data_IF_653330073768
#
_entry.id   IF_653330073768
#
_cell.length_a   1.000
_cell.length_b   1.000
_cell.length_c   1.000
_cell.angle_alpha   90.00
_cell.angle_beta   90.00
_cell.angle_gamma   90.00
#
_symmetry.space_group_name_H-M   'P 1'
#
loop_
_entity.id
_entity.type
_entity.pdbx_description
1 polymer ?
#
# COMPACT_ATOMS: atom_id res chain seq x y z
N UNK A 1 27.47 19.32 -13.71
CA UNK A 1 28.76 18.11 -13.56
C UNK A 1 29.92 18.24 -13.04
N UNK A 2 30.61 17.52 -12.76
CA UNK A 2 31.88 17.29 -13.17
C UNK A 2 32.64 16.99 -14.19
N UNK A 3 33.04 17.43 -14.87
CA UNK A 3 33.53 16.45 -16.80
C UNK A 3 34.54 15.67 -15.80
N UNK A 4 34.40 14.22 -16.79
CA UNK A 4 35.62 13.05 -16.45
C UNK A 4 34.84 11.98 -15.94
N UNK A 5 35.68 10.94 -16.14
CA UNK A 5 35.61 9.48 -15.77
C UNK A 5 34.82 9.08 -14.41
N UNK A 6 34.59 9.35 -13.02
CA UNK A 6 33.71 9.56 -11.95
C UNK A 6 33.28 10.99 -11.70
N UNK A 7 31.53 10.31 -12.37
CA UNK A 7 30.96 11.90 -12.31
C UNK A 7 30.62 11.93 -10.70
N UNK A 8 30.84 11.18 -9.32
CA UNK A 8 30.93 11.24 -7.87
C UNK A 8 31.69 11.79 -7.58
N UNK A 9 32.81 12.46 -8.09
CA UNK A 9 34.47 12.99 -7.34
C UNK A 9 34.83 11.88 -6.81
N UNK A 10 35.28 12.78 -5.58
CA UNK A 10 36.30 11.92 -4.18
C UNK A 10 35.04 11.42 -3.17
N UNK A 11 35.32 9.83 -2.81
CA UNK A 11 34.62 9.55 -1.43
C UNK A 11 34.18 10.82 -0.46
N UNK A 12 33.19 10.52 -0.36
CA UNK A 12 32.03 11.30 1.26
C UNK A 12 32.17 12.65 0.27
N UNK A 13 32.39 13.35 -0.79
CA UNK A 13 32.49 14.77 -1.42
C UNK A 13 30.92 15.48 -1.82
N UNK A 14 29.96 14.05 -1.60
CA UNK A 14 28.44 14.62 -1.91
C UNK A 14 28.03 13.75 -1.23
N UNK A 15 26.75 14.95 -0.54
CA UNK A 15 25.58 14.46 0.01
C UNK A 15 24.70 13.41 -0.58
N UNK A 16 24.09 12.42 0.13
CA UNK A 16 23.22 11.25 -0.80
C UNK A 16 22.33 11.95 -1.56
N UNK A 17 21.60 12.81 -1.88
CA UNK A 17 20.50 13.87 -2.66
C UNK A 17 21.39 13.42 -4.04
N UNK A 18 22.73 14.32 -3.56
CA UNK A 18 23.19 14.81 -4.64
C UNK A 18 23.46 13.28 -5.18
N UNK A 19 24.05 12.47 -5.27
CA UNK A 19 24.55 10.98 -5.45
C UNK A 19 23.21 10.46 -6.03
N UNK A 20 21.98 10.50 -5.94
CA UNK A 20 21.06 10.01 -6.67
C UNK A 20 20.32 10.95 -7.53
N UNK A 21 20.47 12.78 -7.70
CA UNK A 21 20.55 13.65 -8.52
C UNK A 21 21.68 12.91 -9.62
N UNK A 22 23.08 12.32 -9.50
CA UNK A 22 24.00 11.97 -10.74
C UNK A 22 23.05 10.43 -11.68
N UNK A 23 22.60 9.72 -10.39
CA UNK A 23 22.27 8.52 -10.49
C UNK A 23 21.10 8.52 -11.57
N UNK A 24 20.40 9.65 -11.31
CA UNK A 24 18.71 9.36 -12.20
C UNK A 24 19.51 10.52 -13.83
N UNK A 25 20.43 11.21 -13.62
CA UNK A 25 20.89 11.75 -14.64
C UNK A 25 21.49 10.88 -15.77
N UNK A 26 22.61 9.57 -14.95
CA UNK A 26 23.22 8.40 -15.62
C UNK A 26 22.17 7.71 -16.25
N UNK A 27 21.06 7.82 -15.84
CA UNK A 27 19.80 6.58 -15.87
C UNK A 27 19.23 7.12 -16.89
N UNK A 28 19.42 8.66 -17.71
CA UNK A 28 18.39 9.35 -18.54
C UNK A 28 19.28 9.41 -19.88
N UNK A 29 20.58 9.69 -19.78
CA UNK A 29 21.63 10.05 -20.15
C UNK A 29 22.79 8.59 -20.84
N UNK A 30 23.28 8.33 -19.76
CA UNK A 30 24.47 7.03 -20.09
C UNK A 30 23.54 5.82 -20.82
N UNK A 31 24.49 5.77 -21.74
CA UNK A 31 23.99 4.50 -22.52
C UNK A 31 24.38 2.96 -21.67
N UNK A 32 23.47 2.45 -21.31
CA UNK A 32 23.73 0.61 -20.44
C UNK A 32 23.25 1.05 -19.05
N UNK A 33 23.22 1.94 -18.88
CA UNK A 33 23.44 2.58 -16.96
C UNK A 33 21.90 1.98 -16.64
N UNK A 34 20.44 2.48 -17.16
CA UNK A 34 19.26 1.77 -16.82
C UNK A 34 19.39 0.59 -17.08
N UNK A 35 20.11 -0.14 -17.88
CA UNK A 35 19.54 -2.05 -18.73
C UNK A 35 20.08 -2.39 -17.30
N UNK A 36 21.35 -2.34 -16.71
CA UNK A 36 22.16 -2.44 -15.86
C UNK A 36 21.90 -2.69 -14.81
N UNK A 37 21.39 -1.16 -13.84
CA UNK A 37 20.59 -1.37 -12.56
C UNK A 37 19.15 -1.21 -12.15
N UNK A 38 18.49 -0.95 -13.18
CA UNK A 38 17.03 -1.03 -13.18
C UNK A 38 16.38 -1.80 -13.70
N UNK A 39 14.90 -2.28 -13.80
CA UNK A 39 13.82 -2.61 -14.43
C UNK A 39 13.50 -2.18 -15.36
N UNK A 40 12.74 -2.79 -16.18
CA UNK A 40 11.98 -1.86 -17.33
C UNK A 40 11.12 -0.69 -16.95
N UNK A 41 10.75 -1.14 -15.70
CA UNK A 41 9.57 -0.04 -15.20
C UNK A 41 10.08 0.99 -14.40
N UNK A 42 11.52 0.83 -14.35
CA UNK A 42 12.25 2.08 -13.23
C UNK A 42 12.69 1.39 -11.96
N UNK A 43 12.13 -0.02 -11.34
CA UNK A 43 12.11 -0.23 -10.73
C UNK A 43 13.82 -0.59 -10.23
N UNK A 44 14.57 -0.56 -9.30
CA UNK A 44 15.91 -0.76 -9.26
C UNK A 44 15.96 -2.68 -9.02
N UNK A 45 16.80 -3.14 -9.91
CA UNK A 45 16.97 -4.20 -9.79
C UNK A 45 17.18 -5.03 -8.19
N UNK A 46 18.06 -4.87 -7.24
CA UNK A 46 18.45 -5.31 -5.93
C UNK A 46 18.89 -4.12 -5.20
N UNK A 47 18.25 -4.19 -3.92
CA UNK A 47 18.93 -3.17 -2.89
C UNK A 47 20.44 -3.16 -2.52
N UNK A 48 20.74 -4.68 -3.00
CA UNK A 48 22.29 -4.95 -2.77
C UNK A 48 23.14 -4.41 -3.91
N UNK A 49 22.70 -4.69 -4.69
CA UNK A 49 23.75 -3.18 -6.25
C UNK A 49 23.91 -2.59 -6.16
N UNK A 50 24.99 -1.57 -5.73
CA UNK A 50 25.50 -0.67 -5.73
C UNK A 50 26.18 0.00 -6.87
N UNK A 51 26.06 1.33 -7.52
CA UNK A 51 26.82 1.40 -8.79
C UNK A 51 28.57 2.16 -8.49
N UNK A 52 28.82 2.76 -9.01
CA UNK A 52 30.55 3.20 -8.91
C UNK A 52 30.22 4.35 -7.66
N UNK A 53 29.19 4.94 -7.19
CA UNK A 53 28.79 5.56 -5.74
C UNK A 53 29.24 4.82 -4.47
N UNK A 54 29.24 3.41 -4.59
CA UNK A 54 28.84 2.66 -3.59
C UNK A 54 27.82 2.71 -2.90
N UNK A 55 26.50 3.89 -3.48
CA UNK A 55 25.32 3.37 -2.96
C UNK A 55 24.27 2.46 -3.74
N UNK A 56 23.20 2.01 -3.37
CA UNK A 56 22.54 1.36 -4.11
C UNK A 56 21.56 2.69 -5.03
N UNK A 57 21.25 2.43 -6.23
CA UNK A 57 20.54 3.66 -6.87
C UNK A 57 19.11 3.57 -6.47
N UNK A 58 18.44 5.09 -6.51
CA UNK A 58 16.96 5.02 -6.31
C UNK A 58 15.96 4.48 -7.05
N UNK A 59 15.03 4.02 -6.11
CA UNK A 59 13.49 3.91 -7.12
C UNK A 59 13.52 5.04 -8.30
N UNK A 60 13.30 4.65 -9.33
CA UNK A 60 12.86 5.67 -10.49
C UNK A 60 11.27 5.45 -11.21
N UNK A 61 11.11 6.17 -11.60
CA UNK A 61 9.84 6.61 -12.06
C UNK A 61 9.48 7.35 -13.51
N UNK A 62 9.06 7.12 -14.61
CA UNK A 62 8.74 8.05 -15.28
C UNK A 62 7.54 8.82 -15.44
N UNK A 63 7.05 9.89 -14.88
CA UNK A 63 6.15 10.53 -14.38
C UNK A 63 4.46 10.74 -15.59
N UNK A 64 5.38 10.32 -16.70
CA UNK A 64 4.39 10.35 -18.01
C UNK A 64 5.35 9.54 -19.18
N UNK A 65 4.64 8.87 -20.00
CA UNK A 65 4.61 8.00 -21.11
C UNK A 65 5.79 8.70 -22.13
N UNK A 66 7.05 8.31 -22.14
CA UNK A 66 8.13 8.46 -22.54
C UNK A 66 8.88 10.12 -22.32
N UNK A 67 8.46 10.35 -20.65
CA UNK A 67 9.21 11.67 -20.17
C UNK A 67 10.57 10.75 -20.00
N UNK A 68 11.16 11.71 -18.71
CA UNK A 68 12.35 11.34 -18.21
C UNK A 68 12.18 10.85 -16.80
N UNK A 69 12.92 9.75 -16.78
CA UNK A 69 13.13 9.26 -14.90
C UNK A 69 13.11 10.11 -13.95
N UNK A 70 12.65 9.90 -13.53
CA UNK A 70 12.76 10.80 -11.98
C UNK A 70 12.74 9.92 -10.89
N UNK A 71 13.27 10.70 -9.65
CA UNK A 71 13.02 10.02 -8.30
C UNK A 71 11.68 9.96 -8.30
N UNK A 72 11.24 8.13 -7.58
CA UNK A 72 9.89 7.71 -6.88
C UNK A 72 9.42 8.53 -6.05
N UNK A 73 10.74 8.71 -5.21
CA UNK A 73 10.08 9.53 -3.88
C UNK A 73 10.26 11.34 -3.76
N UNK A 74 10.65 12.10 -5.41
CA UNK A 74 10.11 13.41 -6.14
C UNK A 74 8.87 13.57 -6.59
N UNK A 75 8.43 12.17 -6.91
CA UNK A 75 6.78 12.37 -7.81
C UNK A 75 5.58 12.83 -6.60
N UNK A 76 4.96 14.17 -7.12
CA UNK A 76 4.19 14.63 -5.74
C UNK A 76 3.30 13.68 -5.66
N UNK A 77 2.81 13.62 -4.54
CA UNK A 77 1.83 12.64 -3.94
C UNK A 77 0.41 13.01 -5.15
N UNK A 78 -1.16 11.77 -5.14
CA UNK A 78 -1.50 12.01 -6.36
C UNK A 78 -2.60 12.97 -5.66
N UNK A 79 -3.42 13.91 -6.51
CA UNK A 79 -4.75 14.54 -5.35
C UNK A 79 -5.28 13.66 -4.37
N UNK A 80 -5.91 14.42 -3.26
CA UNK A 80 -6.85 14.16 -2.08
C UNK A 80 -8.00 13.56 -2.73
N UNK A 81 -8.77 12.49 -2.51
CA UNK A 81 -10.31 12.04 -3.07
C UNK A 81 -10.48 12.86 -2.06
N UNK A 82 -12.00 13.46 -2.90
CA UNK A 82 -13.41 14.05 -2.65
C UNK A 82 -13.67 13.51 -1.10
N UNK A 83 -14.26 13.84 -0.37
CA UNK A 83 -15.37 12.92 0.56
C UNK A 83 -16.89 13.89 0.91
N UNK A 84 -17.71 12.67 1.26
CA UNK A 84 -19.21 12.96 1.82
C UNK A 84 -19.17 13.53 2.99
N UNK A 85 -18.34 12.91 3.74
CA UNK A 85 -18.09 13.19 5.21
C UNK A 85 -16.84 13.80 5.70
N UNK A 86 -17.27 15.29 6.02
CA UNK A 86 -16.27 16.37 6.55
C UNK A 86 -15.08 15.75 7.31
N UNK A 87 -15.14 15.00 7.83
CA UNK A 87 -14.31 14.09 8.96
C UNK A 87 -14.56 12.34 9.25
N UNK A 88 -13.70 11.54 9.87
CA UNK A 88 -13.51 10.18 10.09
C UNK A 88 -14.81 10.11 11.06
N UNK A 89 -15.52 9.37 11.18
CA UNK A 89 -16.76 8.82 12.29
C UNK A 89 -16.37 7.62 12.72
N UNK A 90 -16.38 7.56 14.48
CA UNK A 90 -15.53 6.38 14.76
C UNK A 90 -16.58 5.59 15.63
N UNK A 91 -16.50 4.77 15.21
CA UNK A 91 -17.32 3.22 16.48
C UNK A 91 -16.90 2.37 17.09
N UNK A 92 -17.17 2.46 18.38
CA UNK A 92 -17.20 2.03 19.14
C UNK A 92 -16.76 0.25 19.38
N UNK A 93 -16.17 -0.76 19.95
CA UNK A 93 -16.73 -2.26 19.56
C UNK A 93 -17.90 -2.21 20.39
N UNK A 94 -18.46 -1.47 21.44
CA UNK A 94 -19.99 -1.70 21.81
C UNK A 94 -21.19 -1.43 20.87
N UNK A 95 -21.28 -1.45 20.04
CA UNK A 95 -21.70 -1.41 18.93
C UNK A 95 -22.20 -2.48 18.07
N UNK A 96 -21.11 -3.79 18.43
CA UNK A 96 -21.04 -4.84 17.88
C UNK A 96 -22.41 -5.70 18.02
N UNK A 97 -23.42 -5.77 17.71
CA UNK A 97 -24.79 -6.40 17.83
C UNK A 97 -24.24 -8.02 18.36
N UNK A 98 -23.55 -8.44 17.50
CA UNK A 98 -23.31 -10.20 17.78
C UNK A 98 -21.90 -10.54 18.43
N UNK A 99 -21.96 -10.89 19.73
CA UNK A 99 -20.87 -11.28 20.59
C UNK A 99 -20.48 -12.60 19.47
N UNK A 100 -20.86 -13.63 18.80
CA UNK A 100 -20.07 -14.13 17.56
C UNK A 100 -18.71 -13.63 17.18
N UNK A 101 -19.54 -12.07 16.29
CA UNK A 101 -18.73 -11.34 15.25
C UNK A 101 -17.88 -10.63 16.73
N UNK A 102 -17.87 -10.07 17.29
CA UNK A 102 -16.91 -9.43 18.49
C UNK A 102 -15.68 -10.05 18.73
N UNK A 103 -15.76 -11.90 19.18
CA UNK A 103 -15.18 -12.76 19.03
C UNK A 103 -14.41 -13.10 18.40
N UNK A 104 -14.66 -12.58 17.11
CA UNK A 104 -13.86 -13.08 15.69
C UNK A 104 -12.95 -11.42 15.84
N UNK A 105 -13.81 -10.43 15.89
CA UNK A 105 -13.06 -8.75 15.94
C UNK A 105 -11.87 -9.14 16.81
N UNK A 106 -12.12 -9.75 18.14
CA UNK A 106 -11.02 -9.74 19.43
C UNK A 106 -9.73 -10.92 18.76
N UNK A 107 -10.06 -11.78 18.16
CA UNK A 107 -9.05 -12.93 17.78
C UNK A 107 -8.08 -12.51 16.58
N UNK A 108 -8.54 -11.46 16.04
CA UNK A 108 -8.09 -10.84 14.86
C UNK A 108 -7.15 -9.24 15.40
N UNK A 109 -7.73 -8.48 16.75
CA UNK A 109 -7.48 -7.67 17.06
C UNK A 109 -5.89 -8.07 17.27
N UNK A 110 -6.14 -9.54 18.58
CA UNK A 110 -4.87 -10.40 19.07
C UNK A 110 -3.96 -10.83 18.40
N UNK A 111 -4.31 -11.68 16.95
CA UNK A 111 -2.97 -11.55 16.31
C UNK A 111 -2.39 -10.55 15.77
N UNK A 112 -3.46 -9.34 15.26
CA UNK A 112 -2.39 -8.39 14.76
C UNK A 112 -1.65 -7.60 15.42
N UNK A 113 -2.08 -7.70 16.73
CA UNK A 113 -0.92 -6.78 18.39
C UNK A 113 -0.04 -7.69 18.57
N UNK A 114 0.03 -9.07 18.37
CA UNK A 114 0.93 -10.05 18.58
C UNK A 114 2.02 -10.12 17.60
N UNK A 115 0.92 -9.91 16.33
CA UNK A 115 1.98 -10.11 15.22
C UNK A 115 3.28 -8.40 14.61
N UNK A 116 2.65 -7.51 15.12
CA UNK A 116 3.61 -6.43 15.50
C UNK A 116 4.47 -6.24 16.61
N UNK A 117 4.05 -6.69 17.88
CA UNK A 117 4.79 -7.23 18.34
C UNK A 117 6.46 -7.60 18.32
N UNK A 118 5.91 -8.62 17.45
CA UNK A 118 6.89 -9.96 16.98
C UNK A 118 7.54 -8.91 15.92
N UNK A 119 7.28 -8.68 15.35
CA UNK A 119 8.20 -7.57 14.03
C UNK A 119 8.68 -6.70 14.50
N UNK A 120 8.58 -5.67 15.82
CA UNK A 120 9.17 -4.67 16.32
C UNK A 120 10.51 -5.75 17.11
N UNK A 121 10.08 -6.49 17.74
CA UNK A 121 11.37 -7.05 18.36
C UNK A 121 12.89 -7.76 17.28
N UNK A 122 12.61 -8.07 16.00
CA UNK A 122 12.88 -9.08 15.46
C UNK A 122 13.52 -7.64 14.22
N UNK A 123 12.69 -6.68 14.30
CA UNK A 123 13.47 -5.32 13.48
C UNK A 123 14.10 -4.66 14.57
N UNK A 124 14.33 -4.86 15.73
CA UNK A 124 15.40 -4.58 16.80
C UNK A 124 16.50 -5.34 16.95
N UNK A 125 16.23 -6.37 16.96
CA UNK A 125 17.64 -7.50 16.71
C UNK A 125 18.44 -6.94 15.63
N UNK A 126 17.53 -7.30 14.24
CA UNK A 126 18.20 -6.89 12.99
C UNK A 126 19.16 -5.74 12.66
N UNK A 127 18.57 -4.43 13.72
CA UNK A 127 19.58 -3.64 13.79
C UNK A 127 20.58 -3.21 14.88
N UNK A 128 20.32 -4.10 15.36
CA UNK A 128 21.53 -4.49 16.85
C UNK A 128 22.60 -5.58 15.79
N UNK A 129 22.17 -6.07 15.20
CA UNK A 129 23.18 -7.17 14.70
C UNK A 129 23.71 -6.46 13.66
N UNK A 130 23.07 -5.78 12.86
CA UNK A 130 23.87 -4.96 11.22
C UNK A 130 25.02 -3.84 12.56
N UNK A 131 24.73 -3.13 13.33
CA UNK A 131 25.38 -2.31 14.42
C UNK A 131 26.94 -3.26 14.66
N UNK A 132 26.49 -3.96 15.18
CA UNK A 132 27.47 -5.55 15.70
C UNK A 132 28.35 -5.66 14.25
N UNK A 133 28.02 -6.11 13.63
CA UNK A 133 28.75 -6.47 12.29
C UNK A 133 29.90 -5.43 11.83
N UNK A 134 29.10 -4.63 11.79
CA UNK A 134 30.04 -3.02 11.61
C UNK A 134 30.80 -2.33 12.02
N UNK A 135 31.29 -2.90 13.55
CA UNK A 135 32.07 -2.76 14.34
C UNK A 135 32.75 -3.93 14.10
N UNK A 136 32.69 -5.13 14.15
CA UNK A 136 33.75 -6.14 14.51
C UNK A 136 33.98 -6.84 13.29
N UNK A 137 33.19 -6.72 12.11
CA UNK A 137 33.25 -7.49 11.21
C UNK A 137 33.89 -9.05 10.95
N UNK A 138 33.28 -9.52 12.22
CA UNK A 138 33.90 -11.19 11.73
C UNK A 138 32.62 -12.29 11.07
N UNK A 139 33.13 -12.85 10.75
CA UNK A 139 32.11 -14.35 10.33
C UNK A 139 31.28 -14.23 11.39
N UNK A 140 31.02 -14.64 12.42
CA UNK A 140 29.70 -14.51 13.76
C UNK A 140 29.12 -13.57 13.48
N UNK A 141 29.43 -12.54 13.41
CA UNK A 141 28.72 -11.18 13.54
C UNK A 141 27.79 -10.86 12.00
N UNK A 142 28.43 -11.71 10.97
CA UNK A 142 27.85 -12.03 9.36
C UNK A 142 26.43 -12.94 9.57
N UNK A 143 27.12 -13.64 10.17
CA UNK A 143 25.93 -14.65 10.54
C UNK A 143 24.63 -14.80 11.14
N UNK A 144 24.96 -13.44 12.51
CA UNK A 144 24.05 -13.24 13.51
C UNK A 144 23.05 -11.87 12.30
N UNK A 145 23.86 -11.54 12.05
CA UNK A 145 23.30 -10.16 10.99
C UNK A 145 22.85 -10.93 9.80
N UNK A 146 22.85 -12.07 8.89
CA UNK A 146 22.23 -12.58 7.88
C UNK A 146 21.07 -13.23 8.24
N UNK A 147 21.39 -14.03 9.63
CA UNK A 147 19.98 -14.58 9.78
C UNK A 147 18.92 -13.47 10.36
N UNK A 148 19.18 -12.67 11.20
CA UNK A 148 18.07 -11.50 11.80
C UNK A 148 17.70 -10.74 10.38
N UNK A 149 18.34 -10.56 9.17
CA UNK A 149 18.04 -9.86 8.44
C UNK A 149 16.94 -11.47 7.40
N UNK A 150 17.20 -12.20 7.73
CA UNK A 150 16.32 -13.33 7.06
C UNK A 150 14.56 -13.25 8.29
N UNK A 151 14.86 -13.52 9.17
CA UNK A 151 13.85 -13.64 10.43
C UNK A 151 12.75 -11.88 10.21
N UNK A 152 13.86 -11.22 9.89
CA UNK A 152 12.65 -9.79 9.84
C UNK A 152 11.94 -9.86 8.61
N UNK A 153 12.75 -10.11 7.27
CA UNK A 153 11.69 -10.76 6.55
C UNK A 153 10.12 -11.12 6.43
N UNK A 154 10.51 -12.46 6.91
CA UNK A 154 9.42 -13.44 7.63
C UNK A 154 8.22 -12.68 8.64
N UNK A 155 8.93 -12.03 9.81
CA UNK A 155 7.98 -11.55 10.76
C UNK A 155 7.09 -10.46 10.03
N UNK A 156 7.64 -9.37 9.18
CA UNK A 156 7.39 -8.32 8.47
C UNK A 156 6.54 -8.83 7.89
N UNK A 157 6.78 -9.75 6.61
CA UNK A 157 5.67 -10.29 5.56
C UNK A 157 4.25 -11.13 6.16
N UNK A 158 4.68 -11.85 7.47
CA UNK A 158 3.30 -12.05 8.29
C UNK A 158 2.57 -10.87 8.80
N UNK A 159 3.26 -10.26 9.34
CA UNK A 159 2.57 -9.46 10.45
C UNK A 159 1.90 -8.16 9.33
N UNK A 160 2.52 -8.07 8.42
CA UNK A 160 1.23 -7.70 7.15
C UNK A 160 0.29 -8.08 6.70
N UNK A 161 0.13 -9.84 6.39
CA UNK A 161 -1.37 -10.09 6.36
C UNK A 161 -2.33 -10.00 7.50
N UNK A 162 -1.07 -9.98 8.43
CA UNK A 162 -2.22 -10.49 10.56
C UNK A 162 -2.64 -8.70 10.36
N UNK A 163 -2.22 -7.55 9.59
CA UNK A 163 -2.36 -6.42 9.80
C UNK A 163 -3.95 -6.37 9.20
N UNK A 164 -3.54 -6.51 7.64
CA UNK A 164 -4.67 -6.78 6.36
C UNK A 164 -6.16 -7.20 7.52
N UNK A 165 -5.79 -8.79 7.36
CA UNK A 165 -6.96 -9.65 8.08
C UNK A 165 -7.62 -9.06 9.03
N UNK A 166 -6.84 -8.35 9.98
CA UNK A 166 -7.32 -7.40 10.67
C UNK A 166 -8.40 -6.22 10.60
N UNK A 167 -8.15 -5.46 9.24
CA UNK A 167 -8.93 -3.90 8.55
C UNK A 167 -9.82 -5.03 7.77
N UNK A 168 -10.11 -6.05 6.93
CA UNK A 168 -11.26 -6.96 6.53
C UNK A 168 -11.64 -7.41 7.30
N UNK A 169 -12.03 -8.14 8.56
CA UNK A 169 -12.33 -8.24 9.78
C UNK A 169 -13.40 -7.27 10.28
N UNK A 170 -12.52 -6.14 10.58
CA UNK A 170 -13.41 -4.52 10.57
C UNK A 170 -14.36 -4.15 9.94
N UNK A 171 -13.93 -4.42 9.07
CA UNK A 171 -14.54 -3.64 7.53
C UNK A 171 -16.56 -4.88 7.46
N UNK A 172 -16.34 -6.33 7.59
CA UNK A 172 -16.87 -7.20 6.84
C UNK A 172 -17.57 -7.19 8.46
N UNK A 173 -17.31 -8.17 9.84
CA UNK A 173 -18.05 -8.20 10.78
C UNK A 173 -18.45 -7.41 11.49
N UNK A 174 -17.87 -5.75 11.17
CA UNK A 174 -18.73 -4.64 12.38
C UNK A 174 -19.17 -3.65 11.41
N UNK A 175 -18.60 -2.99 10.20
CA UNK A 175 -19.05 -2.07 9.41
C UNK A 175 -20.21 -2.55 8.59
N UNK A 176 -19.80 -3.58 7.61
CA UNK A 176 -20.81 -4.04 7.10
C UNK A 176 -22.26 -4.93 7.78
N UNK A 177 -21.47 -5.52 8.83
CA UNK A 177 -22.94 -6.18 9.31
C UNK A 177 -23.76 -5.67 9.85
N UNK A 178 -23.31 -4.48 10.55
CA UNK A 178 -24.09 -3.31 10.98
C UNK A 178 -25.26 -2.27 10.12
N UNK A 179 -24.66 -2.24 9.17
CA UNK A 179 -24.73 -0.98 8.27
C UNK A 179 -25.72 -1.67 7.39
N UNK A 180 -25.39 -2.86 6.52
CA UNK A 180 -25.51 -3.61 5.22
C UNK A 180 -25.77 -4.61 5.24
N UNK A 181 -26.15 -5.18 6.51
CA UNK A 181 -26.75 -6.37 6.69
C UNK A 181 -27.37 -7.66 5.56
N UNK A 182 -28.26 -7.22 5.09
CA UNK A 182 -29.00 -7.83 3.86
C UNK A 182 -28.26 -7.94 2.64
N UNK A 183 -27.36 -7.22 2.34
CA UNK A 183 -25.99 -7.34 1.28
C UNK A 183 -25.30 -8.60 0.94
N UNK A 184 -24.92 -8.83 -0.26
CA UNK A 184 -24.46 -10.56 -0.49
C UNK A 184 -22.56 -10.34 -0.85
N UNK A 185 -21.40 -10.43 0.09
CA UNK A 185 -20.25 -10.33 -0.51
C UNK A 185 -20.12 -10.96 -1.66
N UNK A 186 -19.35 -10.02 -2.70
CA UNK A 186 -19.20 -10.90 -4.29
C UNK A 186 -17.44 -11.07 -4.46
N UNK A 187 -17.58 -12.41 -4.28
CA UNK A 187 -16.18 -12.97 -4.93
C UNK A 187 -15.39 -12.33 -5.71
N UNK A 188 -14.35 -11.72 -5.63
CA UNK A 188 -13.24 -10.64 -6.62
C UNK A 188 -12.25 -11.97 -7.11
N UNK A 189 -11.85 -12.04 -8.36
CA UNK A 189 -10.84 -12.38 -8.95
C UNK A 189 -9.63 -12.36 -8.91
N UNK A 190 -9.36 -11.01 -8.14
CA UNK A 190 -8.36 -10.53 -8.17
C UNK A 190 -6.71 -10.92 -7.65
N UNK A 191 -5.82 -10.25 -7.66
CA UNK A 191 -4.44 -11.22 -7.29
C UNK A 191 -4.16 -11.18 -5.68
N UNK A 192 -3.82 -11.76 -5.28
CA UNK A 192 -3.71 -12.24 -3.64
C UNK A 192 -2.67 -10.84 -3.18
N UNK A 193 -2.29 -10.06 -3.96
CA UNK A 193 -1.29 -8.65 -3.49
C UNK A 193 -2.00 -7.29 -3.71
N UNK A 194 -3.21 -7.84 -3.65
CA UNK A 194 -3.95 -6.04 -3.22
C UNK A 194 -3.94 -5.24 -4.37
N UNK A 195 -3.52 -5.53 -5.50
CA UNK A 195 -3.25 -4.60 -6.44
C UNK A 195 -4.32 -4.60 -7.42
N UNK A 196 -5.18 -3.56 -8.21
CA UNK A 196 -6.23 -4.01 -8.94
C UNK A 196 -7.60 -4.43 -8.30
N UNK A 197 -7.65 -4.49 -7.53
CA UNK A 197 -8.96 -4.54 -6.63
C UNK A 197 -9.58 -4.09 -5.89
N UNK A 198 -10.63 -3.94 -5.36
CA UNK A 198 -11.42 -3.46 -4.38
C UNK A 198 -11.24 -4.30 -3.01
N UNK A 199 -10.96 -4.18 -1.84
CA UNK A 199 -10.89 -4.94 -0.46
C UNK A 199 -12.50 -5.81 -0.68
N UNK A 200 -13.19 -5.04 -0.71
CA UNK A 200 -14.75 -5.45 -0.57
C UNK A 200 -15.63 -5.15 -1.21
N UNK A 201 -16.60 -5.90 -1.67
CA UNK A 201 -17.99 -5.53 -2.90
C UNK A 201 -18.76 -6.43 -2.41
N UNK A 202 -19.90 -5.83 -1.77
CA UNK A 202 -21.61 -6.17 -1.02
C UNK A 202 -22.33 -5.42 -2.47
N UNK A 203 -23.55 -6.55 -2.77
CA UNK A 203 -24.07 -6.03 -3.80
C UNK A 203 -26.30 -6.39 -2.87
N UNK A 204 -26.72 -5.50 -3.08
CA UNK A 204 -28.14 -5.94 -2.60
C UNK A 204 -29.05 -6.42 -3.53
N UNK A 205 -30.08 -6.80 -3.58
CA UNK A 205 -31.23 -7.17 -4.70
C UNK A 205 -31.64 -6.20 -5.24
N UNK A 206 -31.79 -5.09 -4.58
CA UNK A 206 -32.63 -3.47 -5.14
C UNK A 206 -31.47 -3.11 -6.02
N UNK A 207 -30.21 -3.31 -6.00
CA UNK A 207 -29.34 -2.76 -6.93
C UNK A 207 -28.41 -1.89 -6.28
N UNK A 208 -28.25 -1.66 -5.06
CA UNK A 208 -27.45 -0.76 -4.17
C UNK A 208 -26.18 -1.65 -4.12
N UNK A 209 -25.06 -0.93 -3.92
CA UNK A 209 -23.83 -1.35 -3.74
C UNK A 209 -22.86 -0.74 -2.68
N UNK A 210 -22.01 -1.68 -1.98
CA UNK A 210 -21.31 -1.00 -1.04
C UNK A 210 -19.58 -1.32 -0.78
N UNK A 211 -18.94 -0.72 -1.76
CA UNK A 211 -17.41 -0.99 -1.81
C UNK A 211 -16.21 -0.05 -1.01
N UNK A 212 -15.87 -1.15 -0.57
CA UNK A 212 -14.96 -1.48 1.19
C UNK A 212 -13.78 -1.06 1.02
N UNK A 213 -12.94 -0.17 1.29
CA UNK A 213 -11.69 0.30 1.50
C UNK A 213 -10.82 -0.12 2.89
N UNK A 214 -10.54 -1.02 3.16
CA UNK A 214 -10.27 -1.82 4.56
C UNK A 214 -8.69 -1.73 4.57
N UNK A 215 -8.29 -0.71 6.12
CA UNK A 215 -7.02 -0.88 6.64
C UNK A 215 -6.71 -0.91 8.08
N UNK A 216 -5.94 -1.34 8.41
CA UNK A 216 -5.55 -1.99 9.65
C UNK A 216 -5.68 -1.11 10.69
N UNK A 217 -5.31 0.32 10.22
CA UNK A 217 -4.85 1.46 11.59
C UNK A 217 -5.46 2.73 11.42
N UNK A 218 -5.74 3.31 12.06
CA UNK A 218 -6.40 4.85 11.74
C UNK A 218 -5.19 5.92 11.03
N UNK A 219 -3.94 5.54 11.39
CA UNK A 219 -2.73 6.13 10.30
C UNK A 219 -2.09 5.40 9.59
N UNK A 220 -2.85 4.51 8.37
CA UNK A 220 -2.67 3.90 7.10
C UNK A 220 -3.03 5.11 6.40
N UNK A 221 -2.38 5.46 5.13
CA UNK A 221 -2.63 6.04 3.95
C UNK A 221 -3.21 5.28 2.98
N UNK A 222 -3.98 6.44 2.53
CA UNK A 222 -4.85 5.44 1.25
C UNK A 222 -3.45 5.31 0.03
N UNK A 223 -4.27 4.02 -1.06
CA UNK A 223 -3.58 3.32 -1.85
C UNK A 223 -3.24 4.13 -2.91
N UNK A 224 -2.45 4.22 -3.87
CA UNK A 224 -2.49 5.41 -4.98
C UNK A 224 -2.49 4.10 -6.17
N UNK A 225 -2.66 4.68 -7.31
CA UNK A 225 -2.22 3.55 -8.85
C UNK A 225 -1.83 4.84 -9.69
N UNK A 226 -1.01 4.21 -11.16
CA UNK A 226 -0.43 5.16 -12.14
C UNK A 226 -1.83 4.14 -12.99
N UNK A 227 -2.17 5.30 -13.72
CA UNK A 227 -3.00 5.17 -14.93
C UNK A 227 -2.26 4.79 -15.85
N UNK A 228 -3.27 4.35 -16.77
CA UNK A 228 -2.93 4.02 -17.89
C UNK A 228 -1.49 5.00 -18.98
N UNK A 229 -2.36 6.32 -18.63
CA UNK A 229 -1.80 7.69 -19.23
C UNK A 229 -0.80 8.20 -18.10
N UNK A 230 -0.54 7.76 -16.93
CA UNK A 230 0.64 7.67 -16.41
C UNK A 230 0.51 8.74 -15.06
N UNK A 231 -0.70 9.31 -15.22
CA UNK A 231 -0.97 10.14 -14.12
C UNK A 231 -1.39 9.17 -12.85
N UNK A 232 -1.10 9.62 -11.75
CA UNK A 232 -1.53 9.21 -10.53
C UNK A 232 -2.88 9.71 -10.13
N UNK A 233 -3.67 8.52 -9.42
CA UNK A 233 -5.14 8.48 -8.87
C UNK A 233 -4.77 7.80 -7.57
N UNK A 234 -5.81 8.13 -6.59
CA UNK A 234 -5.75 8.04 -4.76
C UNK A 234 -6.91 7.45 -4.87
N UNK A 235 -6.85 6.04 -3.51
CA UNK A 235 -8.06 5.42 -3.28
C UNK A 235 -8.85 6.27 -3.52
N UNK A 236 -10.17 5.83 -3.04
CA UNK A 236 -11.53 6.89 -3.16
C UNK A 236 -11.71 7.60 -4.14
N UNK A 237 -10.82 7.95 -5.32
CA UNK A 237 -11.28 8.82 -6.55
C UNK A 237 -11.93 8.25 -7.39
N UNK A 238 -12.90 8.67 -8.36
CA UNK A 238 -13.27 8.65 -9.25
C UNK A 238 -12.61 7.76 -10.48
N UNK A 239 -11.49 7.99 -10.93
CA UNK A 239 -10.61 7.81 -11.33
C UNK A 239 -9.61 6.41 -11.39
N UNK A 240 -9.76 6.34 -9.82
CA UNK A 240 -8.78 4.60 -9.40
C UNK A 240 -10.10 3.57 -9.35
N UNK A 241 -11.22 4.59 -8.94
CA UNK A 241 -12.69 3.21 -9.19
C UNK A 241 -12.96 3.05 -10.72
N UNK A 242 -12.60 4.11 -11.50
CA UNK A 242 -12.85 3.29 -12.74
C UNK A 242 -11.91 2.90 -13.59
N UNK A 243 -10.75 2.71 -12.88
CA UNK A 243 -9.10 1.83 -13.63
C UNK A 243 -9.39 0.19 -12.80
N UNK A 244 -10.33 0.71 -11.49
CA UNK A 244 -10.42 -0.84 -11.45
C UNK A 244 -11.64 -1.60 -11.56
N UNK A 245 -12.91 -0.71 -12.24
CA UNK A 245 -13.89 -1.30 -12.80
C UNK A 245 -12.99 -1.62 -14.20
N UNK A 246 -12.50 -1.63 -14.60
CA UNK A 246 -11.64 -1.51 -16.40
C UNK A 246 -10.70 -3.06 -16.06
N UNK A 247 -9.56 -3.06 -14.54
CA UNK A 247 -9.01 -3.95 -14.40
C UNK A 247 -9.98 -5.59 -14.07
N UNK A 248 -11.37 -5.58 -13.34
CA UNK A 248 -12.11 -6.30 -13.28
C UNK A 248 -13.14 -6.80 -14.17
N UNK A 249 -13.14 -6.43 -15.04
CA UNK A 249 -13.42 -6.50 -16.75
C UNK A 249 -12.76 -7.36 -17.28
N UNK A 250 -11.34 -7.19 -16.95
CA UNK A 250 -10.09 -8.01 -17.58
C UNK A 250 -10.31 -9.10 -17.22
N UNK A 251 -10.44 -9.24 -16.31
CA UNK A 251 -10.44 -10.57 -15.43
C UNK A 251 -12.21 -11.41 -15.66
N UNK A 252 -12.59 -10.99 -15.83
CA UNK A 252 -13.95 -11.58 -16.53
C UNK A 252 -15.54 -11.14 -15.02
N UNK A 253 -15.06 -10.62 -14.27
CA UNK A 253 -16.29 -10.01 -12.85
C UNK A 253 -17.18 -9.11 -13.79
N UNK A 254 -18.06 -10.08 -14.58
CA UNK A 254 -18.91 -9.61 -15.71
C UNK A 254 -19.90 -8.52 -14.85
N UNK A 255 -20.49 -9.44 -14.35
CA UNK A 255 -21.59 -9.50 -13.31
C UNK A 255 -21.75 -8.30 -12.31
N UNK A 256 -20.67 -8.58 -11.67
CA UNK A 256 -20.35 -7.87 -10.80
C UNK A 256 -19.71 -5.96 -11.01
N UNK A 257 -19.24 -5.97 -12.08
CA UNK A 257 -18.58 -4.86 -12.82
C UNK A 257 -20.35 -3.96 -13.05
N UNK A 258 -21.28 -5.16 -14.41
CA UNK A 258 -22.11 -4.38 -14.09
C UNK A 258 -23.11 -3.48 -13.35
N UNK A 259 -23.39 -4.55 -11.91
CA UNK A 259 -23.59 -3.54 -10.76
C UNK A 259 -23.18 -2.82 -9.94
N UNK A 260 -22.17 -2.42 -10.49
CA UNK A 260 -21.40 -1.68 -9.73
C UNK A 260 -21.55 0.16 -10.99
N UNK A 261 -21.09 -0.44 -12.56
CA UNK A 261 -22.14 0.31 -12.83
C UNK A 261 -22.68 1.26 -13.31
N UNK A 262 -24.02 0.24 -13.38
CA UNK A 262 -25.07 0.96 -12.37
C UNK A 262 -25.46 1.60 -11.23
N UNK A 263 -25.23 1.02 -10.43
CA UNK A 263 -25.00 1.55 -9.03
C UNK A 263 -24.62 3.21 -8.99
N UNK A 264 -23.89 3.39 -9.83
CA UNK A 264 -23.00 4.56 -10.13
C UNK A 264 -23.27 5.76 -10.22
N UNK A 265 -24.09 5.19 -11.87
CA UNK A 265 -25.00 5.58 -12.98
C UNK A 265 -26.68 6.14 -11.68
N UNK A 266 -26.89 5.37 -11.37
CA UNK A 266 -28.13 5.71 -10.27
C UNK A 266 -27.94 6.29 -8.75
N UNK A 267 -26.83 6.67 -8.92
CA UNK A 267 -26.35 7.18 -7.31
C UNK A 267 -26.54 6.20 -6.10
N UNK A 268 -26.61 4.89 -6.32
CA UNK A 268 -26.50 4.09 -5.53
C UNK A 268 -25.61 3.42 -4.95
N UNK A 269 -24.43 3.69 -4.53
CA UNK A 269 -23.09 3.06 -4.75
C UNK A 269 -22.63 3.95 -3.60
N UNK A 270 -22.06 3.19 -2.33
CA UNK A 270 -21.60 3.48 -1.35
C UNK A 270 -19.81 3.00 -1.50
N UNK A 271 -19.28 4.04 -1.39
CA UNK A 271 -17.88 3.79 -1.47
C UNK A 271 -16.91 4.28 -0.25
N UNK A 272 -16.35 3.63 0.76
CA UNK A 272 -15.70 3.49 1.70
C UNK A 272 -14.71 3.51 2.57
N UNK A 273 -13.76 3.84 2.81
CA UNK A 273 -12.68 3.81 3.38
C UNK A 273 -12.86 3.19 5.10
N UNK A 274 -12.88 1.99 5.40
CA UNK A 274 -12.89 1.36 6.68
C UNK A 274 -11.77 1.36 7.61
N UNK A 275 -11.53 1.83 8.33
CA UNK A 275 -9.52 1.55 9.42
C UNK A 275 -10.16 1.49 10.66
N UNK A 276 -9.21 0.02 10.80
CA UNK A 276 -9.40 -0.62 12.34
C UNK A 276 -8.55 0.41 13.27
N UNK A 277 -9.08 0.62 14.50
CA UNK A 277 -8.90 1.10 15.59
C UNK A 277 -7.48 0.59 16.47
N UNK A 278 -6.48 1.41 16.82
CA UNK A 278 -4.98 1.00 17.23
C UNK A 278 -6.00 0.51 18.91
N UNK A 279 -5.06 -1.13 18.87
CA UNK A 279 -5.37 -1.45 20.31
C UNK A 279 -4.42 -2.35 20.75
N UNK A 280 -4.60 -3.19 21.82
CA UNK A 280 -3.53 -4.24 22.68
C UNK A 280 -4.36 -5.30 23.25
N UNK A 281 -4.72 -5.64 21.89
CA UNK A 281 -5.11 -7.38 21.94
C UNK A 281 -6.23 -7.67 21.93
N UNK A 282 -7.26 -6.95 21.97
CA UNK A 282 -8.73 -6.74 22.38
C UNK A 282 -9.89 -5.46 21.44
N UNK A 283 -10.63 -5.76 20.49
CA UNK A 283 -11.08 -5.13 19.52
C UNK A 283 -11.46 -3.96 19.95
N UNK A 284 -11.29 -2.92 19.75
CA UNK A 284 -11.67 -1.42 20.58
C UNK A 284 -12.68 -0.42 19.01
N UNK A 285 -12.96 -1.30 18.42
CA UNK A 285 -13.72 -0.27 17.07
C UNK A 285 -13.04 -0.20 15.79
N UNK A 286 -13.96 0.65 15.20
CA UNK A 286 -13.04 1.41 14.16
C UNK A 286 -13.09 2.91 13.41
N UNK A 287 -13.12 2.89 12.07
CA UNK A 287 -13.30 4.55 12.24
C UNK A 287 -13.70 4.10 10.54
N UNK A 288 -14.56 5.49 10.10
CA UNK A 288 -14.60 5.32 8.42
C UNK A 288 -15.25 6.79 7.64
N UNK A 289 -14.80 6.70 7.13
CA UNK A 289 -15.31 8.11 5.73
C UNK A 289 -15.63 7.36 4.21
N UNK A 290 -16.61 8.42 4.09
CA UNK A 290 -17.16 7.51 2.21
C UNK A 290 -16.78 8.56 1.84
N UNK A 291 -16.18 8.39 0.51
CA UNK A 291 -15.81 9.35 -0.63
C UNK A 291 -17.10 9.67 -1.52
N UNK A 292 -16.56 10.84 -1.94
CA UNK A 292 -17.84 11.53 -2.91
C UNK A 292 -16.80 10.99 -4.50
N UNK A 293 -17.11 9.81 -5.26
CA UNK A 293 -16.88 9.48 -6.80
C UNK A 293 -17.61 10.46 -7.44
N UNK A 294 -18.72 11.22 -7.25
CA UNK A 294 -19.78 11.90 -8.00
C UNK A 294 -18.34 13.02 -9.07
N UNK A 295 -17.17 13.24 -8.41
CA UNK A 295 -16.25 14.15 -8.45
C UNK A 295 -15.17 13.61 -9.12
N UNK A 296 -14.21 14.04 -10.21
CA UNK A 296 -13.08 13.31 -10.63
C UNK A 296 -11.93 14.43 -9.94
N UNK A 297 -11.23 14.08 -9.45
CA UNK A 297 -9.63 14.39 -8.73
C UNK A 297 -8.91 15.14 -9.43
N UNK A 298 -8.50 14.65 -10.84
CA UNK A 298 -7.89 14.98 -11.90
C UNK A 298 -8.09 16.09 -13.21
N UNK A 299 -7.76 16.92 -13.86
CA UNK A 299 -7.88 17.61 -14.71
C UNK A 299 -8.64 16.59 -16.08
#
# INVERSE_FOLDING_TARGET
MRDGLNPYGRPGSLTLDQIEDIQVYRANEEPGYREQYYRKDGTRRRVEVHDESGFAPPQLVQPTPGGPWVRAKDVPPPPSPHFLDGDYIAVGADTVTSRARLKLLDAAAEKRYFGIQWDNLVAKWKGDSATLHERLGTSETAADWAEARGTYKESHTQMGKMAEDFGEKAAEHHFVAERYPDFENQPLLGPKNGNDRFDQVWIHEDGRVAVIEAKSSTGTELGSRRLPDGRRASQGSQEYFLDIIEAMKKRGEFDTVEALERALEDNRLDYVVVKGEKNKGTYTGYRYRRFDISKGTLP
#
